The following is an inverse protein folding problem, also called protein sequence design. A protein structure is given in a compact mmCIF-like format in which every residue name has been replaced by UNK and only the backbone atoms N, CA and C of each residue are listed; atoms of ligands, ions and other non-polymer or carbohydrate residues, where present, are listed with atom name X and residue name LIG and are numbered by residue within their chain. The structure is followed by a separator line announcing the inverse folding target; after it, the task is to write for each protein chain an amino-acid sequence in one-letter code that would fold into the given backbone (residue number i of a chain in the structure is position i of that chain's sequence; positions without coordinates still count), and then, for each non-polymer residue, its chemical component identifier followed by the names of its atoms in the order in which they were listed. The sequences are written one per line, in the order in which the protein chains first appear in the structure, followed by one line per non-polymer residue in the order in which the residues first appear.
data_IF_025673856889
#
_entry.id   IF_025673856889
#
_cell.length_a   1.000
_cell.length_b   1.000
_cell.length_c   1.000
_cell.angle_alpha   90.00
_cell.angle_beta   90.00
_cell.angle_gamma   90.00
#
_symmetry.space_group_name_H-M   'P 1'
#
loop_
_entity.id
_entity.type
_entity.pdbx_description
1 polymer ?
#
# COMPACT_ATOMS: atom_id res chain seq x y z
N UNK A 1 2.97 -13.47 -1.53
CA UNK A 1 1.97 -12.37 -2.45
C UNK A 1 0.77 -12.40 -2.13
N UNK A 2 -0.20 -11.75 -1.92
CA UNK A 2 -1.70 -12.21 -2.16
C UNK A 2 -2.25 -10.30 -2.83
N UNK A 3 -3.32 -10.00 -3.81
CA UNK A 3 -4.04 -9.21 -4.16
C UNK A 3 -4.46 -8.36 -2.40
N UNK A 4 -4.22 -7.53 -2.52
CA UNK A 4 -5.54 -6.63 -1.66
C UNK A 4 -6.71 -6.86 -1.47
N UNK A 5 -7.67 -7.16 -0.26
CA UNK A 5 -8.79 -6.91 -0.65
C UNK A 5 -9.35 -5.32 -0.91
N UNK A 6 -10.56 -5.34 -0.55
CA UNK A 6 -11.54 -4.25 -0.84
C UNK A 6 -11.21 -2.96 0.15
N UNK A 7 -11.38 -3.61 1.55
CA UNK A 7 -11.10 -3.46 2.71
C UNK A 7 -9.43 -2.55 2.80
N UNK A 8 -8.63 -3.81 2.42
CA UNK A 8 -6.79 -2.70 2.95
C UNK A 8 -7.18 -1.73 1.69
N UNK A 9 -7.44 -1.61 0.61
CA UNK A 9 -7.48 -1.04 -0.79
C UNK A 9 -8.02 0.44 -0.05
N UNK A 10 -9.19 0.35 0.61
CA UNK A 10 -10.09 1.75 1.28
C UNK A 10 -9.05 1.86 2.37
N UNK A 11 -8.70 1.25 3.33
CA UNK A 11 -7.90 1.75 4.29
C UNK A 11 -6.28 2.74 3.59
N UNK A 12 -5.76 2.21 3.00
CA UNK A 12 -4.53 2.17 1.90
C UNK A 12 -4.61 3.75 1.53
N UNK A 13 -5.97 3.83 0.79
CA UNK A 13 -6.48 4.99 0.00
C UNK A 13 -6.83 6.28 1.24
N UNK A 14 -7.55 5.69 2.17
CA UNK A 14 -7.68 6.88 3.28
C UNK A 14 -6.36 7.59 3.75
N UNK A 15 -5.29 6.50 3.92
CA UNK A 15 -3.82 7.43 4.40
C UNK A 15 -3.43 7.83 3.24
N UNK A 16 -3.06 7.59 2.24
CA UNK A 16 -2.88 8.56 0.81
C UNK A 16 -4.09 9.69 0.89
N UNK A 17 -5.15 10.01 0.83
CA UNK A 17 -5.67 11.16 1.00
C UNK A 17 -5.42 11.96 2.23
N UNK A 18 -5.24 11.49 3.09
CA UNK A 18 -4.46 11.90 4.38
C UNK A 18 -3.75 13.02 4.45
N UNK A 19 -2.20 12.54 3.25
CA UNK A 19 -1.09 12.85 3.04
C UNK A 19 0.08 12.47 4.75
N UNK A 20 -0.43 11.00 4.72
CA UNK A 20 0.33 10.35 5.79
C UNK A 20 0.71 8.66 5.34
N UNK A 21 0.67 9.02 3.69
CA UNK A 21 1.73 7.56 3.70
C UNK A 21 2.95 7.90 2.46
N UNK A 22 3.87 7.36 2.69
CA UNK A 22 5.34 6.92 2.62
C UNK A 22 5.68 5.91 1.70
N UNK A 23 6.27 5.97 0.81
CA UNK A 23 6.78 4.87 0.45
C UNK A 23 7.91 4.10 1.37
N UNK A 24 8.44 3.03 1.22
CA UNK A 24 10.13 2.66 2.35
C UNK A 24 11.12 3.74 1.70
N UNK A 25 11.42 4.09 0.78
CA UNK A 25 12.48 5.47 0.57
C UNK A 25 11.41 7.13 0.76
N UNK A 26 10.84 7.04 1.71
CA UNK A 26 9.98 8.46 2.17
C UNK A 26 9.74 9.22 1.03
N UNK A 27 8.75 8.82 0.08
CA UNK A 27 8.29 9.70 -1.12
C UNK A 27 6.80 9.27 -0.35
N UNK A 28 5.98 10.59 -0.61
CA UNK A 28 4.58 10.69 -0.58
C UNK A 28 4.20 9.95 -1.51
N UNK A 29 3.22 9.30 -1.10
CA UNK A 29 2.15 8.69 -1.94
C UNK A 29 0.76 9.30 -2.35
N UNK A 30 1.29 10.03 -3.35
CA UNK A 30 0.18 10.79 -3.75
C UNK A 30 -1.45 10.53 -4.37
N UNK A 31 -1.07 9.72 -5.42
CA UNK A 31 -2.22 8.82 -5.78
C UNK A 31 -2.94 7.78 -5.11
N UNK A 32 -4.21 7.63 -5.30
CA UNK A 32 -4.95 6.67 -5.25
C UNK A 32 -4.75 5.16 -5.69
N UNK A 33 -4.80 4.05 -4.96
CA UNK A 33 -4.25 2.93 -5.70
C UNK A 33 -5.13 2.18 -6.19
N UNK A 34 -5.17 1.71 -7.11
CA UNK A 34 -6.70 0.89 -7.47
C UNK A 34 -6.78 -0.71 -7.41
N UNK A 35 -5.27 -1.45 -7.55
CA UNK A 35 -5.05 -2.58 -7.05
C UNK A 35 -3.40 -2.70 -6.28
N UNK A 36 -3.15 -3.94 -5.89
CA UNK A 36 -1.86 -4.12 -4.93
C UNK A 36 -1.54 -5.21 -4.24
N UNK A 37 -0.71 -5.66 -4.20
CA UNK A 37 -0.06 -6.59 -3.60
C UNK A 37 0.22 -6.62 -2.28
N UNK A 38 -0.06 -7.29 -1.41
CA UNK A 38 0.61 -7.22 -0.29
C UNK A 38 1.13 -8.73 0.22
N UNK A 39 2.88 -8.58 1.38
CA UNK A 39 3.29 -9.52 1.33
C UNK A 39 2.69 -10.64 2.30
N UNK A 40 2.84 -11.62 2.38
CA UNK A 40 2.03 -13.06 3.10
C UNK A 40 2.07 -12.39 4.43
N UNK A 41 3.16 -11.44 4.90
CA UNK A 41 3.50 -11.44 6.43
C UNK A 41 2.52 -10.20 6.86
N UNK A 42 1.84 -9.55 5.78
CA UNK A 42 0.87 -8.46 6.34
C UNK A 42 1.72 -6.94 6.48
N UNK A 43 3.05 -6.99 5.92
CA UNK A 43 3.54 -5.78 6.70
C UNK A 43 4.00 -4.75 5.33
N UNK A 44 4.39 -5.26 4.13
CA UNK A 44 4.48 -4.58 3.14
C UNK A 44 3.14 -4.22 1.61
N UNK A 45 3.15 -3.36 1.35
CA UNK A 45 2.41 -3.27 -0.08
C UNK A 45 2.86 -3.04 -1.06
N UNK A 46 2.44 -3.47 -2.53
CA UNK A 46 3.30 -2.77 -3.17
C UNK A 46 2.26 -2.61 -4.43
N UNK A 47 2.22 -1.24 -5.09
CA UNK A 47 1.25 -0.93 -6.02
C UNK A 47 1.32 -1.88 -7.22
N UNK A 48 0.04 -1.59 -7.57
CA UNK A 48 0.13 -2.23 -9.17
C UNK A 48 -0.30 -0.86 -10.28
N UNK A 49 0.03 -0.88 -10.73
CA UNK A 49 0.10 0.26 -12.29
C UNK A 49 0.05 -0.39 -13.46
N UNK A 50 -1.19 -0.01 -14.18
CA UNK A 50 -1.89 -0.70 -15.57
C UNK A 50 -1.00 -2.09 -15.82
N UNK A 51 -1.74 -3.15 -14.49
CA UNK A 51 -1.93 -4.31 -14.47
C UNK A 51 -0.06 -4.62 -14.37
N UNK A 52 1.15 -3.73 -13.60
CA UNK A 52 2.26 -4.16 -13.42
C UNK A 52 2.68 -3.92 -12.10
N UNK A 53 3.10 -4.73 -11.62
CA UNK A 53 3.56 -4.60 -10.03
C UNK A 53 4.81 -4.01 -9.96
N UNK A 54 4.64 -2.77 -9.07
CA UNK A 54 6.14 -2.31 -8.69
C UNK A 54 6.79 -2.66 -7.58
N UNK A 55 7.55 -3.62 -8.12
CA UNK A 55 8.18 -5.07 -7.33
C UNK A 55 9.79 -3.98 -6.61
N UNK A 56 9.67 -3.09 -6.87
CA UNK A 56 11.12 -2.28 -6.08
C UNK A 56 10.95 -1.78 -4.36
N UNK A 57 12.10 -2.40 -3.46
CA UNK A 57 11.85 -2.57 -2.29
C UNK A 57 11.87 -1.06 -1.28
N UNK A 58 11.86 0.08 -2.40
CA UNK A 58 11.65 1.13 -1.90
C UNK A 58 10.58 1.89 -2.29
N UNK A 59 10.35 1.19 -3.17
CA UNK A 59 8.25 1.54 -4.14
C UNK A 59 7.57 0.96 -2.43
N UNK A 60 7.83 -0.30 -1.72
CA UNK A 60 6.97 -0.75 -1.07
C UNK A 60 6.48 0.16 0.09
N UNK A 61 5.23 -0.06 0.99
CA UNK A 61 4.56 0.68 1.48
C UNK A 61 4.01 0.43 2.52
N UNK A 62 4.79 0.56 4.03
CA UNK A 62 4.77 0.04 4.88
C UNK A 62 3.37 -0.07 5.79
N UNK A 63 2.92 -1.09 6.36
CA UNK A 63 0.83 -1.11 6.74
C UNK A 63 1.21 -0.49 8.20
N UNK A 64 2.37 -0.65 8.29
CA UNK A 64 2.34 0.49 10.11
C UNK A 64 2.11 1.73 10.24
N UNK A 65 1.90 2.48 9.15
CA UNK A 65 1.48 4.09 9.08
C UNK A 65 0.33 4.28 8.95
N UNK A 66 -0.50 2.82 8.49
CA UNK A 66 -1.93 2.86 8.25
C UNK A 66 -2.86 2.81 9.84
N UNK A 67 -3.44 3.93 10.22
CA UNK A 67 -4.37 4.19 11.71
C UNK A 67 -5.34 2.85 11.83
N UNK A 68 -5.73 2.22 10.27
CA UNK A 68 -7.20 1.36 10.58
C UNK A 68 -6.92 0.15 10.09
N UNK A 69 -6.02 -0.28 9.29
CA UNK A 69 -4.92 -1.27 8.57
C UNK A 69 -5.49 -2.31 8.77
N UNK A 70 -6.22 -3.20 8.30
CA UNK A 70 -7.08 -4.92 8.31
C UNK A 70 -5.56 -5.75 8.86
N UNK A 71 -6.17 -6.47 9.99
CA UNK A 71 -4.83 -7.58 10.35
C UNK A 71 -5.62 -8.62 9.36
N UNK A 72 -4.57 -9.37 8.57
CA UNK A 72 -4.82 -10.18 8.37
C UNK A 72 -5.11 -11.84 8.34
#
# INVERSE_FOLDING_TARGET
MRPLSKRELDALNEGIGGGKVDTVAGVTVGERVSEGLITTDGKVIYRVEDGIPVMLPEEGIGTLQLADFPAA
#
